data_IF_846553879625
#
_entry.id   IF_846553879625
#
_cell.length_a   1.000
_cell.length_b   1.000
_cell.length_c   1.000
_cell.angle_alpha   90.00
_cell.angle_beta   90.00
_cell.angle_gamma   90.00
#
_symmetry.space_group_name_H-M   'P 1'
#
loop_
_entity.id
_entity.type
_entity.pdbx_description
1 polymer ?
#
# COMPACT_ATOMS: atom_id res chain seq x y z
N UNK A 1 -6.92 23.04 -20.67
CA UNK A 1 -7.17 21.71 -20.29
C UNK A 1 -6.16 20.84 -19.30
N UNK A 2 -6.71 20.68 -17.83
CA UNK A 2 -5.56 19.94 -17.05
C UNK A 2 -5.78 18.94 -17.00
N UNK A 3 -4.17 18.52 -17.14
CA UNK A 3 -3.91 16.86 -17.19
C UNK A 3 -4.09 16.16 -15.74
N UNK A 4 -5.56 15.42 -16.23
CA UNK A 4 -5.93 14.57 -14.75
C UNK A 4 -4.70 13.47 -14.36
N UNK A 5 -3.66 13.84 -14.03
CA UNK A 5 -2.70 12.45 -14.11
C UNK A 5 -2.45 11.89 -12.36
N UNK A 6 -2.32 10.68 -12.55
CA UNK A 6 -2.12 10.31 -11.16
C UNK A 6 -0.60 10.36 -10.80
N UNK A 7 -0.55 10.75 -9.60
CA UNK A 7 0.73 10.73 -9.12
C UNK A 7 1.33 9.13 -8.21
N UNK A 8 2.67 9.13 -8.90
CA UNK A 8 3.42 7.80 -8.96
C UNK A 8 3.60 7.91 -7.60
N UNK A 9 4.44 9.17 -6.71
CA UNK A 9 4.06 9.23 -5.18
C UNK A 9 2.96 8.80 -4.42
N UNK A 10 1.73 9.43 -4.71
CA UNK A 10 0.81 9.05 -3.97
C UNK A 10 0.87 7.47 -3.47
N UNK A 11 0.49 6.75 -5.14
CA UNK A 11 0.93 5.46 -4.88
C UNK A 11 1.98 5.00 -4.54
N UNK A 12 3.10 5.09 -4.27
CA UNK A 12 4.46 4.60 -3.14
C UNK A 12 4.27 5.03 -1.88
N UNK A 13 3.71 6.06 -1.72
CA UNK A 13 4.11 5.99 -0.13
C UNK A 13 2.98 5.30 0.43
N UNK A 14 1.90 5.53 -0.27
CA UNK A 14 0.22 4.68 0.54
C UNK A 14 0.63 3.06 0.28
N UNK A 15 1.16 2.36 -0.80
CA UNK A 15 1.42 0.77 -0.84
C UNK A 15 2.57 0.72 0.83
N UNK A 16 3.35 1.70 1.28
CA UNK A 16 4.67 1.39 2.14
C UNK A 16 3.73 1.63 3.36
N UNK A 17 3.00 2.44 3.73
CA UNK A 17 1.94 2.94 5.09
C UNK A 17 1.21 1.96 5.34
N UNK A 18 0.28 1.21 4.06
CA UNK A 18 0.01 0.12 4.32
C UNK A 18 0.76 -1.25 4.44
N UNK A 19 1.63 -1.51 3.81
CA UNK A 19 2.60 -2.62 4.42
C UNK A 19 3.49 -2.27 5.81
N UNK A 20 4.12 -1.14 5.72
CA UNK A 20 4.33 -0.88 7.42
C UNK A 20 3.56 -1.10 9.22
N UNK A 21 2.49 -0.58 8.45
CA UNK A 21 1.00 -0.33 9.11
C UNK A 21 1.15 -1.99 9.81
N UNK A 22 0.76 -2.86 8.54
CA UNK A 22 0.66 -4.10 9.29
C UNK A 22 1.71 -5.05 9.81
N UNK A 23 2.52 -4.12 9.52
CA UNK A 23 4.30 -4.34 10.23
C UNK A 23 4.10 -4.55 11.66
N UNK A 24 3.98 -3.50 11.82
CA UNK A 24 4.33 -2.68 13.26
C UNK A 24 3.12 -3.77 14.07
N UNK A 25 1.37 -3.26 13.61
CA UNK A 25 0.50 -4.39 14.05
C UNK A 25 1.16 -6.00 14.48
N UNK A 26 1.45 -6.10 13.00
CA UNK A 26 2.08 -7.73 13.53
C UNK A 26 3.03 -8.10 14.33
N UNK A 27 3.44 -7.47 14.95
CA UNK A 27 4.93 -7.18 15.69
C UNK A 27 4.47 -7.23 17.39
N UNK A 28 3.01 -7.04 17.61
CA UNK A 28 2.46 -7.01 18.31
C UNK A 28 1.46 -8.22 19.03
N UNK A 29 0.88 -8.41 17.34
CA UNK A 29 -0.05 -9.44 17.60
C UNK A 29 -0.20 -10.60 17.54
N UNK A 30 1.58 -11.00 16.93
CA UNK A 30 1.74 -12.33 15.79
C UNK A 30 3.42 -12.80 16.60
N UNK A 31 3.28 -13.88 17.87
CA UNK A 31 4.09 -14.49 18.50
C UNK A 31 5.71 -14.85 17.94
N UNK A 32 5.33 -15.51 16.49
CA UNK A 32 6.34 -15.69 15.69
C UNK A 32 7.37 -14.52 14.90
N UNK A 33 6.08 -13.70 15.22
CA UNK A 33 6.82 -12.04 13.81
C UNK A 33 8.00 -11.25 14.81
N UNK A 34 9.38 -11.59 15.30
CA UNK A 34 10.17 -11.07 15.46
C UNK A 34 10.36 -9.48 15.82
N UNK A 35 10.21 -9.06 16.97
CA UNK A 35 10.68 -7.41 17.21
C UNK A 35 11.29 -6.61 16.61
N UNK A 36 11.15 -5.73 15.93
CA UNK A 36 11.85 -4.87 14.72
C UNK A 36 11.71 -3.58 14.71
N UNK A 37 12.21 -2.38 14.77
CA UNK A 37 11.92 -1.14 15.06
C UNK A 37 12.04 -0.66 13.52
N UNK A 38 12.19 -0.78 12.69
CA UNK A 38 12.07 -0.21 11.27
C UNK A 38 10.69 -0.28 10.93
N UNK A 39 9.59 -1.09 11.23
CA UNK A 39 8.87 -0.79 10.14
C UNK A 39 7.57 0.80 11.00
N UNK A 40 8.02 0.98 11.84
CA UNK A 40 7.65 2.45 12.66
C UNK A 40 8.09 3.33 12.10
N UNK A 41 9.80 3.43 11.82
CA UNK A 41 10.38 4.73 11.49
C UNK A 41 9.87 4.45 9.98
N UNK A 42 10.01 3.31 9.05
CA UNK A 42 9.09 3.62 7.96
C UNK A 42 7.86 4.23 7.64
N UNK A 43 7.05 3.63 8.52
CA UNK A 43 5.52 4.00 8.95
C UNK A 43 5.69 5.77 9.48
N UNK A 44 6.32 6.27 9.97
CA UNK A 44 6.49 7.68 10.23
C UNK A 44 6.91 8.55 9.24
N UNK A 45 8.27 8.35 8.38
CA UNK A 45 8.57 8.47 7.29
C UNK A 45 7.82 8.56 6.32
N UNK A 46 7.07 7.31 6.18
CA UNK A 46 6.06 7.32 4.88
C UNK A 46 4.74 8.45 5.00
N UNK A 47 4.27 8.43 6.09
CA UNK A 47 2.91 9.22 6.22
C UNK A 47 3.55 10.71 6.53
N UNK A 48 4.37 10.95 7.03
CA UNK A 48 5.33 12.74 7.17
C UNK A 48 5.25 13.15 5.70
N UNK A 49 6.05 12.10 4.55
CA UNK A 49 6.10 12.57 3.26
C UNK A 49 4.15 12.55 3.05
N UNK A 50 4.02 11.58 3.02
CA UNK A 50 2.63 11.59 2.01
C UNK A 50 1.54 12.81 2.21
N UNK A 51 1.76 12.93 3.60
CA UNK A 51 1.43 13.98 4.19
C UNK A 51 1.85 15.56 3.03
N UNK A 52 2.81 15.61 3.28
CA UNK A 52 3.47 17.24 2.51
C UNK A 52 2.74 16.84 0.81
N UNK A 53 3.11 15.72 0.15
CA UNK A 53 2.50 15.65 -0.60
C UNK A 53 0.96 15.60 -0.91
N UNK A 54 0.37 15.11 -0.25
CA UNK A 54 -1.10 15.48 -0.27
C UNK A 54 -1.65 17.30 -0.10
N UNK A 55 -0.73 17.58 0.91
CA UNK A 55 -1.26 19.16 1.16
C UNK A 55 -0.81 20.05 -0.26
N UNK A 56 0.53 19.60 -0.85
CA UNK A 56 0.48 20.13 -2.20
C UNK A 56 -0.17 19.99 -3.48
N UNK A 57 -0.23 18.67 -3.39
CA UNK A 57 -1.19 18.29 -4.19
C UNK A 57 -3.24 17.86 -4.13
N UNK A 58 -3.33 18.69 -2.88
CA UNK A 58 -4.74 18.85 -2.36
C UNK A 58 -6.05 18.85 -3.67
N UNK A 59 -6.01 19.44 -4.65
CA UNK A 59 -6.67 18.99 -5.92
C UNK A 59 -6.51 17.30 -7.35
N UNK A 60 -5.61 16.68 -6.73
CA UNK A 60 -5.31 15.81 -7.29
C UNK A 60 -6.08 14.55 -6.95
N UNK A 61 -7.47 14.72 -7.01
CA UNK A 61 -8.70 13.82 -6.87
C UNK A 61 -8.87 12.26 -7.09
N UNK A 62 -8.23 12.48 -8.62
CA UNK A 62 -7.69 11.11 -9.36
C UNK A 62 -6.72 10.50 -8.45
N UNK A 63 -6.22 10.52 -8.01
CA UNK A 63 -5.04 9.67 -7.18
C UNK A 63 -5.62 9.39 -6.45
N UNK A 64 -6.63 9.65 -5.51
CA UNK A 64 -7.25 8.95 -4.08
C UNK A 64 -7.53 7.59 -4.41
N UNK A 65 -8.19 7.46 -5.36
CA UNK A 65 -8.78 5.57 -5.56
C UNK A 65 -7.57 4.55 -5.76
N UNK A 66 -6.59 4.97 -7.10
CA UNK A 66 -5.13 4.35 -6.64
C UNK A 66 -4.50 4.12 -5.65
N UNK A 67 -4.63 5.81 -4.84
CA UNK A 67 -3.83 5.66 -3.55
C UNK A 67 -4.74 4.47 -2.87
N UNK A 68 -5.38 4.70 -2.26
CA UNK A 68 -6.21 3.97 -1.30
C UNK A 68 -6.31 2.19 -1.64
N UNK A 69 -6.32 1.93 -3.05
CA UNK A 69 -6.24 0.33 -3.51
C UNK A 69 -4.49 -0.09 -3.41
N UNK A 70 -3.55 0.69 -3.15
CA UNK A 70 -2.27 0.71 -2.92
C UNK A 70 -2.13 0.30 -1.54
N UNK A 71 -3.00 1.19 -0.46
CA UNK A 71 -2.63 1.29 0.85
C UNK A 71 -3.37 -0.33 1.61
N UNK A 72 -3.71 -1.01 0.65
CA UNK A 72 -4.83 -2.23 1.28
C UNK A 72 -3.81 -3.25 0.38
N UNK A 73 -3.31 -2.77 -0.81
CA UNK A 73 -2.31 -3.61 -1.45
C UNK A 73 -0.98 -3.98 -0.56
N UNK A 74 -0.73 -2.81 0.23
CA UNK A 74 0.30 -3.07 1.49
C UNK A 74 -0.26 -3.97 2.73
N UNK A 75 -0.94 -3.33 3.23
CA UNK A 75 -1.59 -4.55 4.02
C UNK A 75 -1.79 -5.69 3.79
N UNK A 76 -2.32 -6.52 2.49
CA UNK A 76 -2.27 -7.45 2.30
C UNK A 76 -1.16 -8.04 1.97
N UNK A 77 -0.51 -7.67 1.19
CA UNK A 77 0.97 -8.10 1.33
C UNK A 77 1.53 -8.30 1.94
N UNK A 78 1.67 -7.78 2.86
CA UNK A 78 2.49 -8.31 4.59
C UNK A 78 1.71 -9.21 5.04
N UNK A 79 0.45 -9.42 5.13
CA UNK A 79 -0.27 -10.90 5.57
C UNK A 79 0.20 -12.01 4.68
N UNK A 80 -0.04 -11.76 3.42
CA UNK A 80 0.06 -12.81 2.49
C UNK A 80 2.05 -13.29 2.67
N UNK A 81 3.07 -12.53 2.65
CA UNK A 81 4.02 -12.20 3.04
C UNK A 81 4.21 -13.53 4.56
N UNK A 82 3.66 -12.77 5.74
CA UNK A 82 4.20 -13.41 6.84
C UNK A 82 3.12 -15.04 6.97
N UNK A 83 2.16 -15.13 6.57
CA UNK A 83 1.32 -16.85 6.31
C UNK A 83 1.85 -17.39 5.06
N UNK A 84 2.70 -16.88 4.76
CA UNK A 84 3.73 -17.67 3.34
C UNK A 84 5.17 -17.91 4.59
N UNK A 85 5.51 -17.28 5.30
CA UNK A 85 6.85 -17.80 6.15
C UNK A 85 6.35 -18.37 7.28
N UNK A 86 5.09 -18.27 7.99
CA UNK A 86 4.63 -18.96 9.34
C UNK A 86 3.45 -19.70 8.67
N UNK A 87 3.54 -20.73 7.68
CA UNK A 87 2.12 -21.49 7.32
C UNK A 87 1.50 -22.06 9.29
N UNK A 88 2.02 -22.20 10.11
CA UNK A 88 1.26 -22.64 11.41
C UNK A 88 -0.11 -21.47 11.39
N UNK A 89 0.15 -20.04 10.81
CA UNK A 89 -0.71 -19.14 11.24
C UNK A 89 -1.74 -19.73 10.43
N UNK A 90 -2.44 -20.33 9.44
CA UNK A 90 -3.17 -20.79 8.74
C UNK A 90 -2.57 -20.46 7.20
N UNK A 91 -4.16 -20.75 6.58
CA UNK A 91 -4.13 -20.33 5.12
C UNK A 91 -3.95 -18.57 4.64
N UNK A 92 -3.06 -18.00 4.23
CA UNK A 92 -3.08 -17.05 3.69
C UNK A 92 -3.40 -16.32 2.15
N UNK A 93 -4.71 -17.52 1.83
CA UNK A 93 -5.53 -17.51 0.37
C UNK A 93 -6.16 -16.11 0.40
N UNK A 94 -6.87 -15.30 1.13
CA UNK A 94 -7.54 -14.43 1.80
C UNK A 94 -6.69 -13.40 1.23
N UNK A 95 -5.74 -12.91 2.24
CA UNK A 95 -4.28 -12.11 1.66
C UNK A 95 -3.89 -11.42 0.15
N UNK A 96 -3.54 -13.09 -0.60
CA UNK A 96 -3.51 -13.25 -1.57
C UNK A 96 -3.98 -12.96 -2.56
N UNK A 97 -5.42 -13.27 -2.21
CA UNK A 97 -6.57 -13.25 -3.55
C UNK A 97 -6.63 -11.73 -3.48
N UNK A 98 -7.02 -10.98 -1.98
CA UNK A 98 -7.32 -9.59 -2.19
C UNK A 98 -6.09 -8.58 -2.66
N UNK A 99 -4.84 -9.00 -2.69
CA UNK A 99 -3.76 -8.23 -3.01
C UNK A 99 -3.61 -8.87 -4.71
N UNK A 100 -4.27 -10.11 -5.19
CA UNK A 100 -3.83 -10.07 -6.64
C UNK A 100 -5.25 -9.27 -7.37
N UNK A 101 -6.67 -9.30 -6.90
CA UNK A 101 -7.57 -8.87 -7.50
C UNK A 101 -7.33 -7.19 -7.50
N UNK A 102 -6.96 -6.51 -6.53
CA UNK A 102 -6.41 -4.99 -6.50
C UNK A 102 -5.42 -4.62 -7.01
N UNK A 103 -4.14 -5.45 -7.27
CA UNK A 103 -3.23 -5.26 -8.20
C UNK A 103 -3.44 -5.28 -9.76
N UNK A 104 -4.30 -6.30 -9.94
CA UNK A 104 -5.03 -6.57 -11.42
C UNK A 104 -5.54 -5.37 -11.61
N UNK A 105 -6.82 -4.84 -10.41
CA UNK A 105 -7.38 -3.65 -10.75
C UNK A 105 -6.51 -2.67 -10.78
N UNK A 106 -5.37 -2.68 -10.89
CA UNK A 106 -4.46 -1.49 -10.54
C UNK A 106 -3.86 -1.53 -11.86
N UNK A 107 -3.21 -2.43 -12.65
CA UNK A 107 -2.41 -2.89 -13.69
C UNK A 107 -3.52 -2.75 -14.57
N UNK A 108 -4.94 -2.83 -14.78
CA UNK A 108 -5.67 -2.54 -16.12
C UNK A 108 -5.65 -1.35 -15.83
N UNK A 109 -6.50 -0.66 -14.94
CA UNK A 109 -6.34 0.79 -15.09
C UNK A 109 -5.05 1.60 -15.42
N UNK A 110 -4.10 1.14 -15.36
CA UNK A 110 -2.91 1.47 -15.96
C UNK A 110 -2.53 1.60 -17.06
N UNK A 111 -2.64 0.28 -17.89
CA UNK A 111 -2.32 -0.04 -18.98
C UNK A 111 -3.80 -0.02 -20.15
N UNK A 112 -4.92 0.43 -19.77
CA UNK A 112 -6.09 0.46 -20.22
C UNK A 112 -6.82 1.83 -20.21
N UNK A 113 -6.33 2.58 -19.03
CA UNK A 113 -7.26 3.85 -18.37
C UNK A 113 -6.73 5.46 -19.42
N UNK A 114 -7.68 6.24 -19.51
CA UNK A 114 -7.50 7.26 -20.08
C UNK A 114 -6.44 8.51 -19.37
N UNK A 115 -6.25 7.93 -17.95
CA UNK A 115 -5.37 8.81 -17.04
C UNK A 115 -3.86 8.44 -17.35
N UNK A 116 -3.19 9.79 -17.61
CA UNK A 116 -1.67 10.09 -17.54
C UNK A 116 -1.28 9.62 -16.22
N UNK A 117 0.14 8.85 -15.78
CA UNK A 117 0.49 8.65 -14.85
C UNK A 117 1.92 9.88 -14.79
N UNK A 118 1.87 10.62 -13.88
CA UNK A 118 2.77 11.89 -13.71
C UNK A 118 3.69 11.30 -12.50
N UNK A 119 5.22 11.62 -12.53
CA UNK A 119 6.30 11.10 -11.94
C UNK A 119 7.07 12.67 -11.07
#
# INVERSE_FOLDING_TARGET
>A
MSTHSISLKWIFYTFLIGLSLNACVSIFTISQVPFSIFPFFTLFFAVNHFYRFYIKEANNEVSIRPAWATFFIGIFSYSAFTGALYPELGSNFFSVALTLILGIWLMYKWMFGDKKYSA
#
